data_IF_974773561278
#
_entry.id   IF_974773561278
#
_cell.length_a   1.000
_cell.length_b   1.000
_cell.length_c   1.000
_cell.angle_alpha   90.00
_cell.angle_beta   90.00
_cell.angle_gamma   90.00
#
_symmetry.space_group_name_H-M   'P 1'
#
loop_
_entity.id
_entity.type
_entity.pdbx_description
1 polymer ?
#
# COMPACT_ATOMS: atom_id res chain seq x y z
N UNK A 1 -11.60 13.02 -12.94
CA UNK A 1 -12.45 13.14 -11.89
C UNK A 1 -11.50 13.63 -10.96
N UNK A 2 -11.80 14.85 -9.92
CA UNK A 2 -11.72 14.82 -8.78
C UNK A 2 -12.39 13.96 -7.48
N UNK A 3 -11.82 12.71 -7.21
CA UNK A 3 -12.29 11.73 -6.50
C UNK A 3 -11.98 12.29 -4.59
N UNK A 4 -12.35 11.98 -3.74
CA UNK A 4 -12.22 12.38 -2.51
C UNK A 4 -10.83 11.84 -2.30
N UNK A 5 -9.96 12.26 -1.93
CA UNK A 5 -8.61 11.74 -1.49
C UNK A 5 -8.34 11.11 -0.31
N UNK A 6 -8.19 9.91 0.26
CA UNK A 6 -7.89 8.89 1.00
C UNK A 6 -7.46 9.29 1.84
N UNK A 7 -6.44 10.23 1.46
CA UNK A 7 -4.60 10.57 2.21
C UNK A 7 -4.33 12.04 2.23
N UNK A 8 -4.55 12.80 2.67
CA UNK A 8 -4.27 14.65 2.88
C UNK A 8 -2.75 15.02 2.64
N UNK A 9 -1.96 13.83 2.95
CA UNK A 9 -0.61 13.99 2.99
C UNK A 9 0.39 12.97 2.45
N UNK A 10 -0.31 11.95 1.40
CA UNK A 10 0.45 11.37 0.85
C UNK A 10 1.38 11.57 0.00
N UNK A 11 1.55 12.96 -0.85
CA UNK A 11 2.35 13.27 -1.74
C UNK A 11 3.50 14.13 -0.93
N UNK A 12 3.09 14.53 0.62
CA UNK A 12 4.44 15.30 1.34
C UNK A 12 5.37 13.76 2.02
N UNK A 13 4.62 12.96 2.26
CA UNK A 13 5.58 11.58 3.02
C UNK A 13 6.02 10.91 2.07
N UNK A 14 5.39 11.06 0.35
CA UNK A 14 6.35 10.04 -0.34
C UNK A 14 6.40 10.67 -1.41
N UNK A 15 7.13 11.85 -1.62
CA UNK A 15 7.16 12.94 -2.57
C UNK A 15 7.60 12.70 -4.24
N UNK A 16 8.42 11.32 -4.09
CA UNK A 16 8.75 10.67 -5.68
C UNK A 16 7.84 9.46 -5.82
N UNK A 17 6.81 9.28 -5.42
CA UNK A 17 5.52 8.03 -5.76
C UNK A 17 4.83 8.66 -7.04
N UNK A 18 5.61 7.79 -8.27
CA UNK A 18 4.56 7.76 -9.20
C UNK A 18 3.14 8.31 -9.44
N UNK A 19 2.76 9.25 -10.05
CA UNK A 19 1.57 9.77 -9.87
C UNK A 19 0.53 8.85 -10.17
N UNK A 20 0.96 7.88 -10.96
CA UNK A 20 -0.09 6.39 -11.46
C UNK A 20 -0.30 5.62 -9.97
N UNK A 21 0.70 5.17 -9.15
CA UNK A 21 0.32 4.99 -8.07
C UNK A 21 -0.25 5.45 -7.27
N UNK A 22 -0.24 6.53 -7.13
CA UNK A 22 -0.48 7.66 -5.77
C UNK A 22 -2.34 7.52 -6.46
N UNK A 23 -2.64 7.86 -7.63
CA UNK A 23 -3.75 7.96 -7.71
C UNK A 23 -4.61 6.52 -7.55
N UNK A 24 -4.27 5.65 -8.11
CA UNK A 24 -4.73 4.40 -7.48
C UNK A 24 -4.69 3.59 -6.18
N UNK A 25 -4.13 4.72 -5.30
CA UNK A 25 -3.75 4.28 -3.80
C UNK A 25 -5.09 5.40 -3.37
N UNK A 26 -5.02 6.74 -3.65
CA UNK A 26 -5.84 7.92 -3.60
C UNK A 26 -7.86 6.99 -4.08
N UNK A 27 -7.75 5.92 -4.54
CA UNK A 27 -8.89 5.75 -5.62
C UNK A 27 -9.39 4.74 -5.01
N UNK A 28 -8.25 3.98 -3.84
CA UNK A 28 -8.85 2.42 -3.22
C UNK A 28 -8.56 1.16 -3.85
N UNK A 29 -7.96 1.47 -5.03
CA UNK A 29 -7.17 -0.13 -6.10
C UNK A 29 -6.13 -0.52 -5.27
N UNK A 30 -5.43 0.54 -5.31
CA UNK A 30 -4.37 -0.19 -4.25
C UNK A 30 -4.48 0.27 -3.23
N UNK A 31 -3.57 -0.81 -2.05
CA UNK A 31 -3.17 -0.09 -1.02
C UNK A 31 -2.00 0.12 -0.68
N UNK A 32 -1.57 1.08 0.18
CA UNK A 32 -0.03 1.39 0.95
C UNK A 32 0.02 0.87 2.43
N UNK A 33 1.20 -0.17 2.80
CA UNK A 33 1.69 -0.14 4.17
C UNK A 33 3.00 0.08 4.40
N UNK A 34 3.30 -0.11 5.35
CA UNK A 34 4.67 0.24 5.94
C UNK A 34 5.11 -1.27 6.29
N UNK A 35 6.29 -1.87 5.81
CA UNK A 35 6.88 -2.92 6.28
C UNK A 35 7.21 -3.31 7.81
N UNK A 36 6.60 -4.11 8.20
CA UNK A 36 7.63 -4.45 9.86
C UNK A 36 8.56 -4.60 9.13
N UNK A 37 10.11 -3.91 9.29
CA UNK A 37 11.28 -3.96 8.79
C UNK A 37 12.12 -5.22 9.98
N UNK A 38 11.44 -5.47 11.42
CA UNK A 38 12.10 -6.19 12.47
C UNK A 38 11.68 -7.73 12.47
N UNK A 39 10.49 -7.77 11.43
CA UNK A 39 9.85 -9.29 11.39
C UNK A 39 11.00 -9.99 10.47
N UNK A 40 11.47 -11.20 11.36
CA UNK A 40 11.88 -12.11 10.52
C UNK A 40 11.78 -12.92 9.11
N UNK A 41 10.33 -12.29 8.57
CA UNK A 41 10.17 -12.78 7.26
C UNK A 41 10.94 -12.12 6.14
N UNK A 42 10.52 -10.54 6.54
CA UNK A 42 11.06 -9.73 5.79
C UNK A 42 12.99 -9.30 6.06
N UNK A 43 13.47 -9.98 6.87
CA UNK A 43 14.81 -10.59 7.15
C UNK A 43 15.33 -11.09 6.76
N UNK A 44 14.60 -12.54 6.68
CA UNK A 44 15.03 -13.36 5.47
C UNK A 44 15.13 -13.36 3.79
N UNK A 45 14.11 -12.48 3.41
CA UNK A 45 13.80 -11.72 2.26
C UNK A 45 14.84 -11.11 1.65
N UNK A 46 15.19 -10.17 2.86
CA UNK A 46 15.99 -9.14 2.56
C UNK A 46 17.61 -9.98 2.01
N UNK A 47 17.86 -11.15 2.35
CA UNK A 47 18.81 -11.69 2.38
C UNK A 47 18.91 -12.72 1.02
N UNK A 48 17.72 -12.81 0.75
CA UNK A 48 17.13 -13.16 -0.78
C UNK A 48 17.52 -12.05 -1.99
N UNK A 49 16.95 -10.70 -1.32
CA UNK A 49 16.92 -9.62 -2.36
C UNK A 49 17.53 -8.42 -1.87
N UNK A 50 19.02 -8.40 -1.56
CA UNK A 50 19.31 -7.09 -0.85
C UNK A 50 19.08 -5.65 -0.65
N UNK A 51 18.37 -5.26 -2.39
CA UNK A 51 17.88 -4.12 -2.76
C UNK A 51 16.60 -3.35 -1.72
N UNK A 52 15.59 -4.72 -0.76
CA UNK A 52 15.26 -4.52 -0.05
C UNK A 52 15.53 -4.08 0.76
N UNK A 53 16.64 -3.77 1.71
CA UNK A 53 16.95 -3.73 2.90
C UNK A 53 16.52 -1.98 3.07
N UNK A 54 16.41 -1.07 1.97
CA UNK A 54 15.89 0.56 1.88
C UNK A 54 14.21 0.44 1.63
N UNK A 55 14.02 -1.04 1.47
CA UNK A 55 12.46 -0.82 1.60
C UNK A 55 11.68 -0.46 2.76
N UNK A 56 10.83 0.71 2.68
CA UNK A 56 9.90 1.55 3.69
C UNK A 56 8.50 0.93 3.63
N UNK A 57 7.55 0.80 2.49
CA UNK A 57 6.86 0.97 2.22
C UNK A 57 6.63 -0.69 1.34
N UNK A 58 5.43 -1.05 1.22
CA UNK A 58 4.76 -1.98 -0.25
C UNK A 58 3.32 -1.82 -0.22
N UNK A 59 3.22 -1.63 -1.84
CA UNK A 59 2.18 -1.13 -2.70
C UNK A 59 1.54 -2.41 -2.92
N UNK A 60 0.41 -2.96 -2.40
CA UNK A 60 -0.25 -4.11 -3.26
C UNK A 60 -1.46 -4.24 -3.44
N UNK A 61 -2.62 -4.90 -4.14
CA UNK A 61 -3.90 -4.53 -4.65
C UNK A 61 -4.97 -5.40 -3.44
N UNK A 62 -5.79 -4.30 -2.87
CA UNK A 62 -6.77 -4.33 -1.85
C UNK A 62 -7.83 -5.50 -2.20
N UNK A 63 -7.69 -5.88 -3.47
CA UNK A 63 -8.95 -6.63 -3.46
C UNK A 63 -9.32 -7.99 -4.04
N UNK A 64 -7.89 -8.62 -3.83
CA UNK A 64 -7.61 -10.13 -4.36
C UNK A 64 -7.83 -11.14 -3.55
N UNK A 65 -8.61 -12.12 -3.87
CA UNK A 65 -8.98 -13.16 -3.33
C UNK A 65 -7.50 -13.80 -2.83
N UNK A 66 -7.97 -14.69 -1.73
CA UNK A 66 -6.32 -15.10 -0.95
C UNK A 66 -5.73 -16.36 -2.05
N UNK A 67 -6.83 -17.35 -2.54
CA UNK A 67 -6.39 -18.10 -3.93
C UNK A 67 -5.50 -17.37 -4.56
N UNK A 68 -5.74 -16.40 -4.94
CA UNK A 68 -5.52 -15.80 -5.94
C UNK A 68 -3.96 -14.79 -5.65
N UNK A 69 -3.51 -14.75 -4.65
CA UNK A 69 -2.15 -14.09 -3.65
C UNK A 69 -0.99 -14.16 -4.23
N UNK A 70 -0.94 -15.70 -5.02
CA UNK A 70 0.05 -16.45 -5.47
C UNK A 70 0.76 -15.36 -6.68
N UNK A 71 -0.45 -15.29 -7.41
CA UNK A 71 -0.06 -14.94 -9.00
C UNK A 71 0.04 -12.74 -8.35
N UNK A 72 -0.29 -12.50 -6.85
CA UNK A 72 -0.56 -10.90 -7.09
C UNK A 72 1.04 -10.37 -6.94
N UNK A 73 1.35 -9.17 -7.30
CA UNK A 73 2.11 -8.30 -7.90
C UNK A 73 2.79 -7.40 -6.72
N UNK A 74 3.67 -7.08 -5.56
CA UNK A 74 4.08 -6.08 -4.74
C UNK A 74 5.24 -5.32 -5.09
N UNK A 75 4.68 -4.27 -4.86
CA UNK A 75 5.54 -2.88 -5.46
C UNK A 75 6.07 -2.63 -3.70
N UNK A 76 7.27 -2.72 -3.89
CA UNK A 76 8.44 -2.21 -2.56
C UNK A 76 8.92 -1.35 -2.95
N UNK A 77 8.81 0.19 -2.26
CA UNK A 77 9.32 1.56 -2.55
C UNK A 77 10.27 1.94 -1.33
N UNK A 78 11.06 2.56 -1.40
CA UNK A 78 11.97 3.71 -0.43
C UNK A 78 11.10 4.29 0.15
N UNK A 79 11.70 4.75 1.17
CA UNK A 79 11.24 6.24 2.12
C UNK A 79 10.01 7.12 1.57
N UNK A 80 10.87 7.77 -0.31
CA UNK A 80 10.52 8.99 -0.46
C UNK A 80 9.86 8.36 -1.87
N UNK A 81 9.45 7.24 -2.20
CA UNK A 81 8.26 6.84 -3.71
C UNK A 81 9.04 5.53 -4.69
N UNK A 82 10.22 5.89 -4.51
CA UNK A 82 10.88 5.52 -5.85
C UNK A 82 10.89 3.38 -5.59
N UNK A 83 10.57 2.99 -6.55
CA UNK A 83 10.46 1.90 -6.87
C UNK A 83 11.59 0.86 -6.40
N UNK A 84 12.01 -0.29 -5.63
CA UNK A 84 12.75 -0.56 -5.66
C UNK A 84 12.84 -2.11 -6.35
N UNK A 85 11.84 -2.79 -6.16
CA UNK A 85 11.39 -3.78 -6.63
C UNK A 85 10.05 -4.80 -6.81
N UNK A 86 9.43 -4.97 -7.69
CA UNK A 86 8.24 -5.94 -7.31
C UNK A 86 8.85 -7.57 -7.30
N UNK A 87 7.83 -8.24 -6.35
CA UNK A 87 7.99 -9.38 -5.82
C UNK A 87 6.29 -9.67 -6.14
N UNK A 88 6.14 -11.20 -6.66
CA UNK A 88 5.83 -12.16 -6.65
C UNK A 88 4.87 -12.45 -5.28
N UNK A 89 3.11 -13.20 -5.11
CA UNK A 89 3.43 -13.69 -4.25
C UNK A 89 3.45 -15.27 -4.20
N UNK A 90 4.34 -15.83 -5.00
CA UNK A 90 4.77 -16.80 -5.02
C UNK A 90 6.44 -16.90 -4.50
N UNK A 91 6.88 -15.46 -5.15
CA UNK A 91 8.25 -15.59 -4.28
C UNK A 91 7.82 -15.41 -2.66
N UNK A 92 7.20 -14.48 -2.26
CA UNK A 92 6.74 -14.00 -0.76
C UNK A 92 5.57 -14.18 -0.03
N UNK A 93 5.21 -14.05 0.51
CA UNK A 93 4.18 -13.91 0.98
C UNK A 93 3.97 -12.70 2.50
N UNK A 94 2.79 -11.55 1.73
CA UNK A 94 2.62 -10.30 2.18
C UNK A 94 2.33 -10.61 4.04
N UNK A 95 1.47 -11.64 3.92
CA UNK A 95 1.04 -11.67 5.60
C UNK A 95 1.98 -11.67 6.47
N UNK A 96 1.92 -11.27 7.69
CA UNK A 96 2.66 -10.61 8.72
C UNK A 96 4.06 -9.86 8.63
N UNK A 97 3.96 -9.33 7.12
CA UNK A 97 4.87 -8.25 6.84
C UNK A 97 4.72 -6.65 7.15
N UNK A 98 2.80 -7.08 6.89
CA UNK A 98 2.76 -5.43 7.07
C UNK A 98 2.25 -5.00 8.06
N UNK A 99 2.95 -3.64 8.57
CA UNK A 99 2.65 -2.63 9.69
C UNK A 99 1.85 -1.69 9.62
N UNK A 100 1.28 -0.74 10.16
CA UNK A 100 0.44 0.56 9.92
C UNK A 100 1.32 1.61 9.51
N UNK A 101 0.98 2.77 8.40
CA UNK A 101 1.72 3.47 7.84
C UNK A 101 1.02 4.94 9.06
N UNK A 102 1.39 4.88 10.05
CA UNK A 102 1.64 6.04 11.57
C UNK A 102 1.88 7.13 10.82
N UNK A 103 2.08 7.69 9.83
CA UNK A 103 2.59 9.12 9.39
C UNK A 103 1.81 9.39 7.81
N UNK A 104 0.80 8.48 7.48
CA UNK A 104 0.10 8.60 6.66
C UNK A 104 -1.54 8.98 7.19
N UNK A 105 -2.11 9.96 7.26
CA UNK A 105 -3.24 10.58 7.82
C UNK A 105 -4.37 10.33 6.79
N UNK A 106 -5.22 9.84 6.89
CA UNK A 106 -6.57 9.30 6.35
C UNK A 106 -7.57 10.51 6.49
N UNK A 107 -7.96 11.60 5.20
CA UNK A 107 -8.56 12.73 4.85
C UNK A 107 -10.08 12.84 5.96
N UNK A 108 -10.21 13.56 6.72
CA UNK A 108 -11.72 13.96 7.20
C UNK A 108 -12.82 13.62 6.23
N UNK A 109 -12.41 14.39 5.06
CA UNK A 109 -13.59 14.22 3.74
C UNK A 109 -14.13 12.71 3.67
N UNK A 110 -12.73 11.96 3.57
CA UNK A 110 -12.96 10.96 2.91
C UNK A 110 -13.20 9.96 3.86
N UNK A 111 -13.22 9.57 5.31
CA UNK A 111 -13.78 8.89 6.35
C UNK A 111 -15.48 9.37 6.58
N UNK A 112 -15.81 10.68 6.46
CA UNK A 112 -17.00 11.34 6.39
C UNK A 112 -17.65 10.25 4.91
N UNK A 113 -17.45 10.20 3.74
CA UNK A 113 -17.86 9.81 2.72
C UNK A 113 -17.71 8.37 2.88
N UNK A 114 -17.07 7.77 3.09
CA UNK A 114 -17.00 6.13 3.72
C UNK A 114 -17.87 5.82 4.86
N UNK A 115 -18.02 6.98 5.71
CA UNK A 115 -19.33 6.75 6.70
C UNK A 115 -20.68 6.87 6.33
N UNK A 116 -20.83 7.68 5.24
CA UNK A 116 -22.20 8.10 4.67
C UNK A 116 -22.36 7.09 3.44
N UNK A 117 -21.54 6.14 2.88
CA UNK A 117 -22.25 5.64 1.81
C UNK A 117 -21.75 4.09 2.70
N UNK A 118 -21.87 3.60 3.86
CA UNK A 118 -21.53 2.46 4.68
C UNK A 118 -22.78 2.60 5.85
N UNK A 119 -23.29 3.97 5.79
CA UNK A 119 -24.46 3.80 6.02
C UNK A 119 -25.69 3.75 5.13
N UNK A 120 -26.96 3.16 5.44
CA UNK A 120 -27.99 2.58 4.35
C UNK A 120 -28.15 3.89 3.22
N UNK A 121 -27.51 3.51 2.11
CA UNK A 121 -28.46 4.55 0.98
C UNK A 121 -27.26 4.57 -0.37
N UNK A 122 -26.76 3.93 -0.97
CA UNK A 122 -26.81 3.73 -2.26
C UNK A 122 -27.51 2.58 -3.18
N UNK A 123 -28.37 2.55 -3.22
CA UNK A 123 -29.52 1.55 -4.39
C UNK A 123 -29.76 2.86 -5.28
N UNK A 124 -28.85 2.46 -6.67
CA UNK A 124 -29.46 2.80 -7.47
C UNK A 124 -29.68 1.28 -8.26
#
# INVERSE_FOLDING_TARGET
MKGIEKYDNLSEVIPKLLPVLREAIQSEFLEIKEINRECEKFIATCERFPDLKNARYVIFSQHIKKNEHKNELFAFIDAEGNVLRHITGREMELYGLLGSCSNLHVSEEFEEHRRHCSGDECRH
#
